data_IF_593314296691
#
_entry.id   IF_593314296691
#
_cell.length_a   1.000
_cell.length_b   1.000
_cell.length_c   1.000
_cell.angle_alpha   90.00
_cell.angle_beta   90.00
_cell.angle_gamma   90.00
#
_symmetry.space_group_name_H-M   'P 1'
#
loop_
_entity.id
_entity.type
_entity.pdbx_description
1 polymer ?
#
# COMPACT_ATOMS: atom_id res chain seq x y z
N UNK A 1 9.27 -10.61 48.32
CA UNK A 1 8.40 -11.30 47.79
C UNK A 1 7.73 -9.65 47.27
N UNK A 2 7.95 -8.58 47.54
CA UNK A 2 6.99 -7.66 47.07
C UNK A 2 7.84 -6.94 46.14
N UNK A 3 9.52 -6.68 45.74
CA UNK A 3 9.48 -6.29 45.24
C UNK A 3 10.21 -6.67 43.32
N UNK A 4 10.23 -7.74 43.65
CA UNK A 4 9.72 -8.82 42.54
C UNK A 4 8.32 -8.56 41.50
N UNK A 5 7.29 -8.31 42.54
CA UNK A 5 6.09 -8.71 41.67
C UNK A 5 6.00 -7.42 41.26
N UNK A 6 6.54 -5.86 42.01
CA UNK A 6 6.34 -5.00 41.17
C UNK A 6 7.13 -4.91 39.71
N UNK A 7 8.44 -5.35 39.79
CA UNK A 7 9.27 -5.62 38.53
C UNK A 7 8.12 -6.43 37.51
N UNK A 8 7.79 -7.54 37.82
CA UNK A 8 7.10 -8.31 37.25
C UNK A 8 5.65 -7.59 36.77
N UNK A 9 5.23 -6.99 37.32
CA UNK A 9 3.94 -5.76 36.71
C UNK A 9 4.09 -4.66 36.10
N UNK A 10 5.71 -4.22 36.18
CA UNK A 10 6.54 -3.22 35.20
C UNK A 10 6.35 -4.10 33.29
N UNK A 11 6.57 -5.19 33.74
CA UNK A 11 6.82 -5.91 32.30
C UNK A 11 5.47 -6.22 31.87
N UNK A 12 4.14 -6.28 32.83
CA UNK A 12 3.20 -7.67 32.11
C UNK A 12 2.36 -6.62 32.09
N UNK A 13 2.41 -5.06 32.45
CA UNK A 13 1.07 -3.58 32.21
C UNK A 13 1.77 -2.95 30.75
N UNK A 14 0.81 -3.12 30.10
CA UNK A 14 1.25 -2.61 28.51
C UNK A 14 0.64 -0.74 28.63
N UNK A 15 1.34 -0.06 29.16
CA UNK A 15 1.09 1.36 28.69
C UNK A 15 0.40 1.91 27.67
N UNK A 16 0.62 0.85 26.29
CA UNK A 16 -0.09 1.48 24.81
C UNK A 16 -1.62 1.22 24.67
N UNK A 17 -2.29 0.75 25.69
CA UNK A 17 -3.38 0.15 25.64
C UNK A 17 -4.31 1.41 26.32
N UNK A 18 -3.95 2.22 26.84
CA UNK A 18 -4.46 3.18 27.89
C UNK A 18 -4.08 4.65 27.45
N UNK A 19 -4.61 5.66 26.77
CA UNK A 19 -4.49 6.84 26.11
C UNK A 19 -4.42 7.62 27.77
N UNK A 20 -4.59 7.35 28.62
CA UNK A 20 -4.94 8.00 30.32
C UNK A 20 -3.25 8.51 30.66
N UNK A 21 -2.95 10.01 30.55
CA UNK A 21 -2.21 10.34 31.11
C UNK A 21 -1.68 9.85 32.60
N UNK A 22 -2.47 9.75 33.76
CA UNK A 22 -2.53 9.06 34.73
C UNK A 22 -1.54 8.16 34.92
N UNK A 23 -2.44 6.86 34.11
CA UNK A 23 -1.79 5.76 33.97
C UNK A 23 -0.16 5.66 33.37
N UNK A 24 -0.16 6.52 32.41
CA UNK A 24 1.41 6.81 32.04
C UNK A 24 2.15 7.30 32.75
N UNK A 25 2.00 8.09 33.49
CA UNK A 25 2.49 8.60 34.78
C UNK A 25 2.60 7.75 35.67
N UNK A 26 2.19 7.48 36.21
CA UNK A 26 2.37 5.80 37.37
C UNK A 26 3.42 4.99 37.06
N UNK A 27 2.90 4.32 35.68
CA UNK A 27 4.40 3.40 35.47
C UNK A 27 5.41 4.18 35.28
N UNK A 28 5.63 5.43 34.28
CA UNK A 28 6.65 5.81 34.19
C UNK A 28 7.08 5.88 36.07
N UNK A 29 6.44 6.58 36.93
CA UNK A 29 6.65 6.40 38.31
C UNK A 29 7.31 4.83 38.92
N UNK A 30 6.70 4.43 38.52
CA UNK A 30 7.04 2.68 38.75
C UNK A 30 8.53 2.63 38.40
N UNK A 31 8.77 2.64 37.02
CA UNK A 31 9.97 2.40 36.58
C UNK A 31 10.71 3.34 36.94
N UNK A 32 11.00 4.27 37.24
CA UNK A 32 11.70 5.14 38.11
C UNK A 32 11.86 4.87 39.96
N UNK A 33 10.81 4.27 40.36
CA UNK A 33 10.98 3.40 41.34
C UNK A 33 12.06 2.27 41.45
N UNK A 34 11.64 1.87 40.90
CA UNK A 34 12.15 0.47 40.76
C UNK A 34 13.75 0.48 39.97
N UNK A 35 14.33 1.76 39.30
CA UNK A 35 15.66 2.35 38.84
C UNK A 35 16.34 2.50 40.00
N UNK A 36 15.62 3.14 41.02
CA UNK A 36 15.91 3.95 42.10
C UNK A 36 16.71 3.24 43.40
N UNK A 37 15.60 2.02 43.57
CA UNK A 37 15.82 0.79 44.79
C UNK A 37 16.51 -0.27 44.55
N UNK A 38 16.39 -0.67 43.13
CA UNK A 38 17.13 -2.33 42.95
C UNK A 38 18.68 -1.75 43.34
N UNK A 39 19.46 -1.18 43.51
CA UNK A 39 20.71 -1.26 44.08
C UNK A 39 20.54 -1.57 45.19
N UNK A 40 19.47 -0.85 46.04
CA UNK A 40 19.34 -1.05 47.56
C UNK A 40 19.00 -2.63 48.19
N UNK A 41 18.13 -2.86 46.98
CA UNK A 41 17.89 -4.14 47.38
C UNK A 41 18.62 -5.46 46.96
N UNK A 42 19.99 -5.30 45.93
CA UNK A 42 21.13 -5.83 45.65
C UNK A 42 21.86 -6.00 46.84
N UNK A 43 21.97 -4.42 47.60
CA UNK A 43 23.45 -4.19 48.69
C UNK A 43 22.46 -5.36 50.06
N UNK A 44 21.31 -5.25 50.11
CA UNK A 44 20.56 -6.18 51.01
C UNK A 44 20.76 -7.74 51.12
N UNK A 45 20.63 -7.98 49.73
CA UNK A 45 20.67 -9.79 48.93
C UNK A 45 22.41 -10.33 49.16
N UNK A 46 23.46 -9.18 49.83
CA UNK A 46 24.48 -9.62 49.54
C UNK A 46 24.99 -10.67 48.25
N UNK A 47 26.15 -11.57 48.49
CA UNK A 47 26.57 -12.36 47.62
C UNK A 47 26.85 -13.87 47.88
N UNK A 48 25.53 -14.17 48.20
CA UNK A 48 25.72 -15.78 49.23
C UNK A 48 24.61 -16.58 48.76
N UNK A 49 23.60 -16.13 48.56
CA UNK A 49 22.40 -16.50 47.75
C UNK A 49 21.46 -15.34 47.17
N UNK A 50 22.32 -14.79 46.02
CA UNK A 50 21.69 -14.00 44.77
C UNK A 50 20.45 -14.72 43.92
N UNK A 51 19.24 -14.53 43.92
CA UNK A 51 18.08 -14.79 42.94
C UNK A 51 18.51 -14.46 41.52
N UNK A 52 18.22 -15.25 40.65
CA UNK A 52 18.50 -14.68 39.08
C UNK A 52 18.08 -13.10 38.50
N UNK A 53 17.22 -12.82 38.81
CA UNK A 53 16.23 -11.90 38.34
C UNK A 53 17.70 -10.43 39.06
N UNK A 54 17.93 -10.91 40.11
CA UNK A 54 19.02 -9.70 40.58
C UNK A 54 20.53 -9.37 39.78
N UNK A 55 20.81 -11.04 39.85
CA UNK A 55 21.90 -11.04 38.39
C UNK A 55 22.01 -10.30 37.30
N UNK A 56 20.69 -10.79 37.08
CA UNK A 56 20.60 -10.10 35.58
C UNK A 56 20.55 -8.78 35.68
N UNK A 57 20.29 -7.73 36.67
CA UNK A 57 19.82 -6.09 36.97
C UNK A 57 21.15 -5.60 37.34
N UNK A 58 22.03 -6.64 37.73
CA UNK A 58 23.52 -6.13 37.73
C UNK A 58 24.24 -5.85 36.42
N UNK A 59 23.70 -7.02 35.48
CA UNK A 59 24.15 -6.89 34.42
C UNK A 59 23.43 -5.76 33.22
N UNK A 60 22.40 -5.95 33.73
CA UNK A 60 21.70 -5.54 32.41
C UNK A 60 20.23 -4.44 33.10
N UNK A 61 21.00 -3.38 33.94
CA UNK A 61 20.63 -2.20 34.51
C UNK A 61 19.47 -1.20 33.71
N UNK A 62 20.25 -1.09 32.71
CA UNK A 62 19.61 -0.84 31.33
C UNK A 62 17.79 -0.77 31.15
N UNK A 63 17.16 -1.91 31.38
CA UNK A 63 15.77 -1.67 31.43
C UNK A 63 14.93 -1.39 31.82
N UNK A 64 15.40 -0.56 33.32
CA UNK A 64 14.76 0.26 34.08
C UNK A 64 14.82 1.93 33.79
N UNK A 65 15.63 1.93 32.36
CA UNK A 65 15.82 3.50 32.07
C UNK A 65 14.68 3.92 31.20
N UNK A 66 15.04 5.24 30.76
CA UNK A 66 13.93 5.72 29.55
C UNK A 66 14.07 4.70 28.39
N UNK A 67 15.10 4.03 27.92
CA UNK A 67 15.65 3.46 26.90
C UNK A 67 15.93 2.15 26.96
N UNK A 68 15.24 1.15 27.59
CA UNK A 68 15.25 -0.09 28.16
C UNK A 68 15.42 -0.92 26.91
N UNK A 69 15.44 -0.61 25.60
CA UNK A 69 15.44 -1.68 24.76
C UNK A 69 16.84 -1.17 23.56
N UNK A 70 17.36 0.09 23.91
CA UNK A 70 17.95 0.60 22.49
C UNK A 70 19.41 -0.31 22.57
N UNK A 71 19.94 -0.99 23.66
CA UNK A 71 21.23 -2.32 23.30
C UNK A 71 20.70 -3.54 22.47
N UNK A 72 19.69 -3.96 22.88
CA UNK A 72 18.77 -4.94 22.85
C UNK A 72 18.67 -5.01 20.84
N UNK A 73 18.16 -4.00 20.73
CA UNK A 73 17.79 -3.23 19.10
C UNK A 73 19.20 -3.16 18.32
N UNK A 74 20.15 -2.80 19.07
CA UNK A 74 20.95 -2.58 17.92
C UNK A 74 22.07 -4.25 17.88
N UNK A 75 22.37 -4.35 18.93
CA UNK A 75 22.42 -5.89 18.97
C UNK A 75 21.80 -6.81 17.44
N UNK A 76 20.32 -6.75 18.31
CA UNK A 76 19.63 -7.64 16.88
C UNK A 76 20.03 -6.88 15.46
N UNK A 77 20.08 -5.61 15.07
CA UNK A 77 20.78 -5.36 13.75
C UNK A 77 21.62 -6.05 13.40
N UNK A 78 22.70 -6.25 14.73
CA UNK A 78 24.15 -7.07 14.09
C UNK A 78 24.03 -8.42 13.83
N UNK A 79 22.91 -9.07 14.46
CA UNK A 79 22.12 -10.46 14.18
C UNK A 79 22.73 -11.48 15.28
N UNK A 80 22.50 -10.32 16.64
CA UNK A 80 22.94 -11.04 17.99
C UNK A 80 21.53 -11.03 19.02
N UNK A 81 20.87 -12.23 19.21
CA UNK A 81 20.07 -12.30 19.76
C UNK A 81 20.18 -13.11 20.91
N UNK A 82 21.42 -13.40 21.46
CA UNK A 82 21.37 -14.32 22.46
C UNK A 82 21.21 -13.18 23.99
N UNK A 83 21.58 -11.90 23.91
CA UNK A 83 21.36 -11.10 25.28
C UNK A 83 20.12 -11.31 25.63
N UNK A 84 19.22 -10.72 24.49
CA UNK A 84 17.53 -10.21 24.49
C UNK A 84 16.90 -11.75 25.03
N UNK A 85 17.13 -13.00 24.44
CA UNK A 85 16.33 -13.84 24.51
C UNK A 85 16.54 -14.62 26.29
N UNK A 86 18.00 -14.21 26.79
CA UNK A 86 18.54 -14.44 27.97
C UNK A 86 17.84 -13.60 28.79
N UNK A 87 17.68 -12.39 28.66
CA UNK A 87 17.07 -11.76 29.46
C UNK A 87 15.88 -11.51 29.74
N UNK A 88 15.16 -11.90 28.38
CA UNK A 88 13.68 -12.50 29.24
C UNK A 88 13.42 -13.96 29.85
N UNK A 89 14.00 -14.57 29.41
CA UNK A 89 13.86 -15.93 30.41
C UNK A 89 14.35 -15.26 31.64
N UNK A 90 15.10 -15.39 31.74
CA UNK A 90 15.51 -14.45 33.15
C UNK A 90 15.02 -13.65 34.16
N UNK A 91 14.41 -12.49 33.51
CA UNK A 91 13.30 -11.85 34.17
C UNK A 91 11.70 -12.33 34.19
N UNK A 92 11.59 -13.15 33.34
CA UNK A 92 10.46 -14.02 33.30
C UNK A 92 9.37 -12.83 32.25
N UNK A 93 9.68 -12.26 31.13
CA UNK A 93 9.26 -11.13 30.55
C UNK A 93 8.45 -11.92 29.74
N UNK A 94 6.58 -11.52 29.99
CA UNK A 94 5.86 -12.04 28.96
C UNK A 94 5.78 -11.64 27.67
N UNK A 95 5.49 -13.46 27.11
CA UNK A 95 5.45 -12.43 25.41
C UNK A 95 4.44 -11.13 24.90
N UNK A 96 3.20 -10.96 25.78
CA UNK A 96 2.79 -10.07 25.63
C UNK A 96 2.82 -8.45 26.44
N UNK A 97 4.45 -8.62 27.11
CA UNK A 97 4.83 -7.46 26.99
C UNK A 97 4.89 -6.36 26.24
N UNK A 98 4.94 -5.05 26.59
CA UNK A 98 5.54 -3.96 26.13
C UNK A 98 6.81 -3.94 25.90
N UNK A 99 7.77 -4.67 26.69
CA UNK A 99 9.06 -4.52 26.12
C UNK A 99 9.18 -5.33 24.87
N UNK A 100 8.30 -6.22 24.10
CA UNK A 100 8.77 -6.84 22.84
C UNK A 100 8.03 -5.53 21.80
N UNK A 101 7.05 -5.38 21.93
CA UNK A 101 6.24 -3.99 21.30
C UNK A 101 7.19 -3.08 21.08
N UNK A 102 7.86 -2.10 22.51
CA UNK A 102 9.39 -1.48 22.43
C UNK A 102 10.68 -1.97 21.59
N UNK A 103 10.98 -3.32 21.78
CA UNK A 103 11.74 -3.51 20.83
C UNK A 103 11.56 -3.95 19.44
N UNK A 104 10.55 -4.42 19.03
CA UNK A 104 10.52 -4.58 17.10
C UNK A 104 10.31 -3.49 16.84
N UNK A 105 9.41 -2.39 17.51
CA UNK A 105 9.53 -0.84 16.58
C UNK A 105 10.55 -0.36 16.86
N UNK A 106 11.42 -0.40 18.21
CA UNK A 106 12.75 0.19 18.63
C UNK A 106 13.92 -0.38 17.96
N UNK A 107 13.80 -1.14 17.24
CA UNK A 107 14.79 -1.97 15.93
C UNK A 107 14.01 -1.98 15.01
N UNK A 108 13.15 -1.51 14.78
CA UNK A 108 12.92 -1.20 13.23
C UNK A 108 13.37 0.51 12.99
N UNK A 109 12.48 1.01 14.06
CA UNK A 109 12.93 2.79 13.77
C UNK A 109 14.46 2.95 13.75
N UNK A 110 15.31 2.29 14.85
CA UNK A 110 16.48 2.50 15.12
C UNK A 110 17.25 2.28 13.41
N UNK A 111 16.85 1.53 12.40
CA UNK A 111 17.18 0.97 11.33
C UNK A 111 16.75 1.61 9.89
N UNK A 112 15.75 2.31 10.57
CA UNK A 112 15.16 3.45 9.39
C UNK A 112 15.70 4.52 9.66
N UNK A 113 15.98 4.77 11.01
CA UNK A 113 16.57 6.48 10.94
C UNK A 113 18.42 6.41 10.26
N UNK A 114 18.83 5.13 9.96
CA UNK A 114 19.93 4.86 9.30
C UNK A 114 19.85 5.61 7.94
N UNK A 115 20.23 6.88 7.44
CA UNK A 115 21.22 7.69 6.22
C UNK A 115 21.66 6.38 5.02
N UNK A 116 22.11 5.57 5.60
CA UNK A 116 22.50 4.65 4.17
C UNK A 116 21.67 3.73 3.99
N UNK A 117 20.94 4.03 2.78
CA UNK A 117 19.73 3.30 1.90
C UNK A 117 20.24 1.62 1.94
N UNK A 118 21.73 1.30 1.43
CA UNK A 118 22.10 0.12 1.23
C UNK A 118 22.27 -0.95 2.39
N UNK A 119 22.55 -0.01 3.65
CA UNK A 119 22.28 -0.86 4.89
C UNK A 119 21.70 -0.98 5.78
N UNK A 120 20.50 -0.14 5.23
CA UNK A 120 18.87 -0.85 5.79
C UNK A 120 18.32 -1.06 4.47
N UNK A 121 18.26 -1.71 3.47
CA UNK A 121 17.63 -2.65 2.27
C UNK A 121 18.87 -3.85 3.08
N UNK A 122 19.70 -3.78 3.18
CA UNK A 122 20.54 -5.32 3.76
C UNK A 122 20.33 -5.60 4.84
N UNK A 123 19.59 -5.15 5.92
CA UNK A 123 18.56 -5.14 7.30
C UNK A 123 17.04 -5.89 7.58
N UNK A 124 17.00 -5.54 5.57
CA UNK A 124 14.98 -6.41 5.68
C UNK A 124 14.76 -7.35 6.04
N UNK A 125 15.78 -8.29 5.45
CA UNK A 125 15.53 -9.93 5.77
C UNK A 125 15.36 -9.83 7.23
N UNK A 126 16.26 -9.24 7.71
CA UNK A 126 16.36 -9.84 9.73
C UNK A 126 15.06 -8.95 10.08
N UNK A 127 14.23 -7.64 9.56
CA UNK A 127 13.33 -6.91 9.99
C UNK A 127 12.44 -7.66 9.91
N UNK A 128 12.43 -8.59 8.60
CA UNK A 128 10.89 -8.92 8.57
C UNK A 128 10.77 -10.50 9.24
N UNK A 129 11.69 -11.02 9.94
CA UNK A 129 11.99 -11.94 10.96
C UNK A 129 11.71 -11.67 12.17
N UNK A 130 12.24 -10.55 12.71
CA UNK A 130 11.99 -9.76 13.66
C UNK A 130 10.26 -9.79 13.87
N UNK A 131 9.41 -9.14 12.65
CA UNK A 131 8.05 -8.87 12.71
C UNK A 131 7.41 -9.83 13.11
N UNK A 132 7.85 -11.17 11.87
CA UNK A 132 7.14 -12.36 11.89
C UNK A 132 7.22 -13.13 13.36
N UNK A 133 8.10 -12.94 14.18
CA UNK A 133 8.23 -13.51 15.55
C UNK A 133 7.62 -13.10 16.47
N UNK A 134 6.85 -11.75 16.05
CA UNK A 134 6.01 -11.03 17.01
C UNK A 134 4.61 -10.24 16.27
N UNK A 135 3.66 -11.02 15.79
CA UNK A 135 2.57 -10.85 14.91
C UNK A 135 1.75 -9.48 15.39
N UNK A 136 2.05 -9.30 16.99
CA UNK A 136 0.56 -8.22 17.63
C UNK A 136 1.45 -6.64 16.80
N UNK A 137 2.64 -6.47 16.08
CA UNK A 137 3.21 -5.23 16.42
C UNK A 137 3.60 -5.15 14.66
N UNK A 138 2.79 -6.02 13.96
CA UNK A 138 3.66 -6.31 12.57
C UNK A 138 3.18 -5.13 11.57
N UNK A 139 1.85 -4.66 11.85
CA UNK A 139 0.81 -3.74 11.08
C UNK A 139 2.26 -1.90 11.01
N UNK A 140 2.74 -1.84 12.11
CA UNK A 140 3.27 -0.67 12.49
C UNK A 140 4.73 -0.86 12.40
N UNK A 141 5.61 -2.29 12.62
CA UNK A 141 6.60 -2.20 12.05
C UNK A 141 6.52 -1.86 10.57
N UNK A 142 5.73 -2.77 9.70
CA UNK A 142 5.69 -2.61 8.18
C UNK A 142 5.50 -1.40 7.64
N UNK A 143 4.59 -0.24 8.73
CA UNK A 143 4.51 0.97 8.15
C UNK A 143 5.48 1.59 8.17
N UNK A 144 6.54 1.63 9.05
CA UNK A 144 7.70 2.16 9.06
C UNK A 144 9.00 1.83 7.79
N UNK A 145 8.58 0.41 7.54
CA UNK A 145 9.73 -0.40 6.76
C UNK A 145 9.54 0.24 5.08
N UNK A 146 8.00 0.26 4.96
CA UNK A 146 7.80 0.69 3.33
C UNK A 146 7.63 2.02 3.30
N UNK A 147 7.55 3.24 4.73
CA UNK A 147 7.85 4.28 4.27
C UNK A 147 9.48 4.76 4.04
N UNK A 148 10.28 3.76 4.95
CA UNK A 148 12.05 4.10 4.88
C UNK A 148 11.91 3.63 3.41
N UNK A 149 11.78 2.45 3.35
CA UNK A 149 11.86 2.01 1.78
C UNK A 149 11.54 2.64 1.00
N UNK A 150 10.35 3.61 0.56
CA UNK A 150 9.74 4.17 -0.64
C UNK A 150 11.09 6.00 -0.22
N UNK A 151 11.77 5.96 0.78
CA UNK A 151 12.50 7.47 0.72
C UNK A 151 13.88 6.52 -0.08
N UNK A 152 14.18 5.70 -0.06
CA UNK A 152 15.83 5.12 -0.66
C UNK A 152 15.56 5.59 -2.32
N UNK A 153 16.78 5.99 -1.98
CA UNK A 153 16.90 6.31 -3.18
C UNK A 153 17.58 5.29 -4.46
N UNK A 154 17.35 5.17 -5.53
CA UNK A 154 16.94 4.26 -6.53
C UNK A 154 16.37 2.81 -5.94
N UNK A 155 15.62 2.93 -5.05
CA UNK A 155 14.59 1.94 -4.39
C UNK A 155 13.99 1.49 -6.14
N UNK A 156 14.25 -0.14 -5.92
CA UNK A 156 14.19 -0.97 -6.96
C UNK A 156 13.10 -2.21 -6.43
N UNK A 157 12.62 -3.39 -6.69
CA UNK A 157 11.94 -3.93 -6.42
C UNK A 157 12.53 -4.78 -5.19
N UNK A 158 11.71 -4.83 -3.71
CA UNK A 158 12.47 -5.53 -2.88
C UNK A 158 11.44 -7.15 -3.04
N UNK A 159 11.63 -8.42 -3.96
CA UNK A 159 11.34 -9.12 -3.59
C UNK A 159 10.66 -9.88 -2.83
N UNK A 160 11.28 -9.53 -1.29
CA UNK A 160 11.03 -10.54 -0.39
C UNK A 160 10.22 -9.60 0.33
N UNK A 161 10.30 -8.31 0.56
CA UNK A 161 9.53 -7.13 1.37
C UNK A 161 8.10 -7.38 0.46
N UNK A 162 8.11 -7.34 -0.60
CA UNK A 162 6.95 -7.21 -1.76
C UNK A 162 6.32 -8.92 -1.01
N UNK A 163 6.83 -9.98 -1.10
CA UNK A 163 6.33 -10.94 -1.03
C UNK A 163 5.85 -11.38 0.47
N UNK A 164 6.73 -10.94 1.56
CA UNK A 164 5.88 -10.93 2.99
C UNK A 164 4.82 -10.25 3.37
N UNK A 165 4.68 -8.35 2.77
CA UNK A 165 3.92 -7.58 2.81
C UNK A 165 2.23 -8.43 2.18
N UNK A 166 2.32 -8.95 1.00
CA UNK A 166 1.46 -9.01 0.08
C UNK A 166 0.86 -10.48 0.26
N UNK A 167 1.27 -10.99 1.56
CA UNK A 167 0.66 -12.43 1.93
C UNK A 167 -0.75 -12.21 2.22
N UNK A 168 -1.29 -13.60 2.26
CA UNK A 168 -3.11 -13.15 2.27
C UNK A 168 -3.29 -12.88 3.89
N UNK A 169 -2.33 -13.59 4.77
CA UNK A 169 -2.36 -13.39 6.49
C UNK A 169 -1.95 -11.97 6.74
N UNK A 170 -1.01 -11.25 6.33
CA UNK A 170 -0.29 -10.08 6.31
C UNK A 170 -1.17 -9.05 6.22
N UNK A 171 -0.85 -8.08 4.49
CA UNK A 171 -1.57 -7.43 4.47
C UNK A 171 -2.29 -7.66 3.07
N UNK A 172 -1.94 -8.68 2.59
CA UNK A 172 -2.75 -9.16 1.53
C UNK A 172 -2.81 -8.19 -0.10
N UNK A 173 -2.85 -8.25 -1.26
CA UNK A 173 -2.61 -7.71 -2.53
C UNK A 173 -3.16 -6.48 -2.31
N UNK A 174 -2.50 -5.52 -2.68
CA UNK A 174 -2.63 -3.89 -2.87
C UNK A 174 -3.57 -3.57 -3.76
N UNK A 175 -3.93 -4.30 -4.30
CA UNK A 175 -5.28 -3.99 -5.45
C UNK A 175 -6.33 -4.22 -5.07
N UNK A 176 -6.57 -4.70 -3.78
CA UNK A 176 -7.61 -5.36 -2.83
C UNK A 176 -8.38 -4.01 -1.61
N UNK A 177 -7.23 -3.38 -1.89
CA UNK A 177 -7.41 -2.19 -1.28
C UNK A 177 -8.86 -0.92 -1.33
N UNK A 178 -9.09 -0.90 -2.86
CA UNK A 178 -10.11 -0.04 -3.04
C UNK A 178 -11.92 -0.79 -2.74
N UNK A 179 -11.40 -2.23 -2.92
CA UNK A 179 -12.54 -3.10 -2.26
C UNK A 179 -12.97 -3.22 -0.92
N UNK A 180 -11.99 -2.50 -0.11
CA UNK A 180 -12.26 -2.47 1.28
C UNK A 180 -11.88 -3.79 2.10
N UNK A 181 -11.13 -4.75 1.45
CA UNK A 181 -10.88 -5.74 1.48
C UNK A 181 -9.34 -6.31 2.35
N UNK A 182 -8.41 -5.31 1.97
CA UNK A 182 -7.14 -4.74 2.23
C UNK A 182 -6.86 -3.91 2.93
N UNK A 183 -7.48 -3.37 3.96
CA UNK A 183 -7.73 -2.28 4.59
C UNK A 183 -5.82 -1.36 5.67
N UNK A 184 -5.27 -2.77 5.44
CA UNK A 184 -3.95 -2.12 6.11
C UNK A 184 -3.40 -1.02 5.38
N UNK A 185 -3.41 -1.50 4.15
CA UNK A 185 -2.76 -0.13 3.04
C UNK A 185 -3.45 0.58 3.02
N UNK A 186 -4.92 1.26 4.00
CA UNK A 186 -4.41 2.66 4.14
C UNK A 186 -3.66 3.29 5.51
N UNK A 187 -2.79 2.37 5.94
CA UNK A 187 -1.95 2.81 7.01
C UNK A 187 -0.67 3.56 6.28
N UNK A 188 0.09 3.14 5.22
CA UNK A 188 0.74 4.00 4.16
C UNK A 188 0.47 4.98 3.36
N UNK A 189 1.28 6.37 3.53
CA UNK A 189 0.79 7.42 2.45
C UNK A 189 0.49 6.16 1.25
N UNK A 190 -0.52 7.11 -0.05
CA UNK A 190 -0.89 6.70 -1.22
C UNK A 190 0.67 6.70 -2.04
N UNK A 191 1.42 7.08 -1.95
CA UNK A 191 3.25 6.93 -3.01
C UNK A 191 3.34 5.90 -2.61
N UNK A 192 3.49 5.46 -1.01
CA UNK A 192 4.30 4.24 -0.72
C UNK A 192 3.39 2.92 -1.38
N UNK A 193 2.10 2.66 -0.96
CA UNK A 193 0.92 1.99 -1.46
C UNK A 193 1.24 1.45 -3.36
N UNK A 194 1.18 2.85 -3.78
CA UNK A 194 1.21 2.76 -5.23
C UNK A 194 2.69 2.24 -5.33
N UNK A 195 3.95 2.42 -5.06
CA UNK A 195 5.21 1.89 -4.88
C UNK A 195 5.13 0.17 -4.82
N UNK A 196 4.10 -0.13 -3.95
CA UNK A 196 4.29 -1.51 -3.79
C UNK A 196 3.13 -2.65 -4.84
N UNK A 197 2.25 -1.48 -5.42
CA UNK A 197 1.20 -1.83 -6.35
C UNK A 197 2.13 -2.03 -7.55
N UNK A 198 3.35 -1.44 -7.93
CA UNK A 198 3.82 -1.22 -9.14
C UNK A 198 4.48 -2.24 -9.18
N UNK A 199 5.17 -2.97 -8.14
CA UNK A 199 6.19 -4.00 -7.70
C UNK A 199 5.23 -5.58 -8.26
N UNK A 200 4.08 -5.05 -7.87
CA UNK A 200 3.00 -6.51 -7.92
C UNK A 200 2.42 -6.14 -8.86
N UNK A 201 2.42 -5.30 -9.96
CA UNK A 201 1.64 -4.98 -11.19
C UNK A 201 2.84 -5.39 -12.40
N UNK A 202 4.05 -5.58 -11.84
CA UNK A 202 5.61 -5.87 -12.61
C UNK A 202 5.66 -6.95 -12.60
N UNK A 203 5.34 -7.77 -11.68
CA UNK A 203 5.95 -9.44 -11.00
C UNK A 203 4.00 -9.91 -12.04
N UNK A 204 3.36 -9.73 -12.14
CA UNK A 204 1.83 -10.00 -12.74
C UNK A 204 2.18 -10.24 -14.27
N UNK A 205 2.61 -8.99 -14.79
CA UNK A 205 3.25 -8.88 -16.18
C UNK A 205 4.44 -10.18 -16.59
N UNK A 206 5.39 -10.05 -15.98
CA UNK A 206 6.30 -11.25 -15.84
C UNK A 206 5.67 -12.31 -15.84
N UNK A 207 4.47 -12.69 -14.85
CA UNK A 207 3.97 -14.12 -14.70
C UNK A 207 3.13 -14.63 -15.94
N UNK A 208 2.56 -13.48 -16.34
CA UNK A 208 1.98 -13.60 -17.19
C UNK A 208 2.52 -14.40 -18.38
N UNK A 209 3.63 -13.42 -18.90
CA UNK A 209 4.41 -14.03 -19.99
C UNK A 209 4.83 -15.60 -19.88
N UNK A 210 5.91 -15.50 -18.76
CA UNK A 210 6.83 -16.34 -18.63
C UNK A 210 6.07 -17.85 -17.78
N UNK A 211 5.02 -17.43 -17.68
CA UNK A 211 4.18 -18.67 -16.69
C UNK A 211 3.03 -19.46 -18.24
N UNK A 212 1.84 -18.25 -18.46
CA UNK A 212 1.37 -18.55 -19.14
C UNK A 212 1.02 -18.51 -21.01
N UNK A 213 1.91 -17.08 -20.81
CA UNK A 213 2.07 -16.97 -22.64
C UNK A 213 3.04 -18.42 -23.15
N UNK A 214 4.40 -18.10 -22.19
CA UNK A 214 5.17 -19.36 -22.63
C UNK A 214 5.06 -20.98 -22.64
N UNK A 215 4.05 -21.36 -21.92
CA UNK A 215 3.34 -22.77 -22.25
C UNK A 215 2.46 -22.73 -23.25
N UNK A 216 2.09 -21.87 -23.92
CA UNK A 216 1.64 -21.54 -25.14
C UNK A 216 2.25 -21.46 -26.84
N UNK A 217 3.83 -21.34 -26.30
CA UNK A 217 5.14 -20.98 -27.49
C UNK A 217 4.28 -19.48 -27.80
N UNK A 218 3.95 -18.96 -26.86
CA UNK A 218 3.59 -17.59 -27.70
C UNK A 218 4.00 -16.17 -27.22
N UNK A 219 5.22 -16.08 -26.25
CA UNK A 219 5.98 -15.16 -26.01
C UNK A 219 7.22 -14.64 -26.96
N UNK A 220 6.58 -14.02 -27.88
CA UNK A 220 7.72 -13.48 -29.28
C UNK A 220 8.18 -12.02 -28.95
N UNK A 221 9.16 -11.64 -27.54
CA UNK A 221 9.17 -10.18 -27.52
C UNK A 221 8.25 -9.95 -26.86
N UNK A 222 7.01 -9.91 -26.58
CA UNK A 222 5.61 -9.44 -25.55
C UNK A 222 5.91 -8.87 -24.70
N UNK A 223 7.09 -9.81 -23.82
CA UNK A 223 7.30 -9.69 -22.27
C UNK A 223 8.23 -8.46 -22.56
N UNK A 224 9.18 -7.79 -23.16
CA UNK A 224 9.96 -7.24 -23.57
C UNK A 224 9.80 -5.90 -24.29
N UNK A 225 8.50 -5.65 -25.30
CA UNK A 225 7.74 -4.47 -25.56
C UNK A 225 6.85 -4.03 -23.95
N UNK A 226 6.04 -4.74 -23.89
CA UNK A 226 5.87 -4.23 -22.70
C UNK A 226 6.18 -3.79 -21.17
N UNK A 227 7.24 -4.13 -20.80
CA UNK A 227 8.04 -3.76 -20.05
C UNK A 227 8.59 -2.33 -20.26
N UNK A 228 8.45 -2.04 -21.57
CA UNK A 228 9.02 -0.64 -21.84
C UNK A 228 7.87 0.54 -21.58
N UNK A 229 6.60 0.22 -20.81
CA UNK A 229 5.34 1.17 -20.24
C UNK A 229 4.90 0.66 -18.98
N UNK A 230 5.82 0.00 -17.92
CA UNK A 230 5.61 -0.65 -16.79
C UNK A 230 5.81 0.78 -15.78
N UNK A 231 5.67 1.73 -15.91
CA UNK A 231 5.66 3.03 -15.04
C UNK A 231 4.66 3.85 -15.24
N UNK A 232 3.85 3.27 -16.20
CA UNK A 232 2.65 3.46 -16.54
C UNK A 232 1.19 2.73 -16.44
N UNK A 233 1.50 1.48 -15.83
CA UNK A 233 0.61 0.62 -15.53
C UNK A 233 -0.20 0.65 -13.96
N UNK A 234 -1.17 1.75 -13.82
CA UNK A 234 -1.94 1.75 -12.88
C UNK A 234 -2.50 0.81 -12.34
N UNK A 235 -3.30 -0.06 -13.03
CA UNK A 235 -4.35 -1.48 -12.54
C UNK A 235 -4.06 -2.78 -13.38
N UNK A 236 -3.90 -3.95 -12.91
CA UNK A 236 -3.47 -4.95 -14.13
C UNK A 236 -4.48 -6.29 -13.10
N UNK A 237 -5.38 -6.95 -14.25
CA UNK A 237 -5.62 -8.37 -14.21
C UNK A 237 -5.41 -9.55 -14.54
N UNK A 238 -5.11 -10.37 -13.83
CA UNK A 238 -4.88 -12.31 -14.75
C UNK A 238 -6.06 -12.66 -14.79
N UNK A 239 -6.76 -13.21 -16.29
CA UNK A 239 -8.07 -13.58 -15.96
C UNK A 239 -7.35 -15.46 -16.67
N UNK A 240 -7.73 -16.10 -15.82
CA UNK A 240 -7.03 -17.58 -16.01
C UNK A 240 -8.72 -18.76 -16.46
N UNK A 241 -7.80 -19.12 -17.93
CA UNK A 241 -8.73 -20.34 -18.22
C UNK A 241 -8.67 -21.60 -17.79
N UNK A 242 -10.02 -22.22 -18.06
CA UNK A 242 -10.02 -23.41 -17.66
C UNK A 242 -9.07 -23.92 -16.89
N UNK A 243 -8.40 -24.49 -17.92
CA UNK A 243 -6.94 -25.47 -18.11
C UNK A 243 -6.23 -24.91 -17.40
N UNK A 244 -5.92 -23.62 -17.16
CA UNK A 244 -5.08 -23.15 -16.10
C UNK A 244 -5.78 -24.02 -14.77
N UNK A 245 -7.24 -22.81 -14.04
CA UNK A 245 -7.50 -23.58 -13.26
C UNK A 245 -7.15 -24.99 -12.78
N UNK A 246 -7.46 -25.62 -13.86
CA UNK A 246 -6.90 -27.21 -13.67
C UNK A 246 -5.97 -27.92 -13.05
N UNK A 247 -4.68 -27.08 -13.07
CA UNK A 247 -3.43 -27.16 -12.56
C UNK A 247 -2.89 -26.81 -11.39
N UNK A 248 -3.99 -26.02 -10.96
CA UNK A 248 -3.69 -25.28 -9.83
C UNK A 248 -3.28 -26.91 -8.84
N UNK A 249 -3.99 -27.97 -8.82
CA UNK A 249 -3.91 -28.81 -8.05
C UNK A 249 -2.09 -29.55 -7.98
N UNK A 250 -1.60 -29.70 -9.57
CA UNK A 250 -1.00 -30.13 -9.76
C UNK A 250 0.62 -29.72 -10.10
N UNK A 251 0.65 -28.53 -10.61
CA UNK A 251 1.58 -27.75 -10.59
C UNK A 251 1.79 -26.35 -9.73
N UNK A 252 2.86 -26.58 -9.22
CA UNK A 252 3.25 -25.44 -8.19
C UNK A 252 3.04 -24.57 -8.08
N UNK A 253 4.02 -24.02 -9.80
CA UNK A 253 3.85 -22.62 -9.88
C UNK A 253 2.35 -21.54 -10.71
N UNK A 254 1.73 -22.30 -10.84
CA UNK A 254 0.21 -22.08 -11.17
C UNK A 254 -0.53 -22.11 -9.82
N UNK A 255 -0.26 -22.59 -9.04
CA UNK A 255 -0.94 -22.87 -7.63
C UNK A 255 -0.22 -21.44 -6.43
N UNK A 256 1.09 -21.07 -7.10
CA UNK A 256 1.34 -19.86 -6.04
C UNK A 256 1.18 -18.30 -6.68
N UNK A 257 0.89 -18.58 -8.43
CA UNK A 257 0.73 -17.74 -9.14
C UNK A 257 -1.07 -17.10 -8.87
N UNK A 258 -1.77 -18.30 -8.75
CA UNK A 258 -3.22 -17.99 -8.42
C UNK A 258 -3.56 -17.95 -7.10
N UNK A 259 -2.13 -18.63 -6.28
CA UNK A 259 -2.23 -18.01 -4.56
C UNK A 259 -2.65 -16.39 -4.20
N UNK A 260 -1.05 -16.01 -5.31
CA UNK A 260 -0.92 -14.46 -4.64
C UNK A 260 -1.83 -13.18 -5.22
N UNK A 261 -2.95 -13.48 -6.43
CA UNK A 261 -4.21 -12.92 -6.93
C UNK A 261 -5.42 -13.46 -6.44
N UNK A 262 -5.39 -14.14 -5.50
CA UNK A 262 -6.52 -14.67 -4.84
C UNK A 262 -7.34 -13.20 -4.46
N UNK A 263 -8.47 -13.46 -5.26
CA UNK A 263 -9.79 -12.16 -5.14
C UNK A 263 -9.59 -10.87 -5.87
N UNK A 264 -8.34 -10.87 -6.23
CA UNK A 264 -8.04 -10.06 -7.99
C UNK A 264 -8.46 -10.55 -8.81
N UNK A 265 -7.98 -11.79 -9.24
CA UNK A 265 -8.12 -12.56 -10.72
C UNK A 265 -9.07 -12.63 -10.67
N UNK A 266 -9.74 -13.12 -12.66
CA UNK A 266 -11.09 -13.29 -12.85
C UNK A 266 -10.74 -14.34 -13.01
N UNK A 267 -11.94 -15.59 -13.97
CA UNK A 267 -11.80 -16.52 -15.23
C UNK A 267 -12.38 -16.47 -16.47
N UNK A 268 -12.08 -16.76 -17.06
CA UNK A 268 -12.48 -17.62 -18.13
C UNK A 268 -12.98 -18.40 -18.53
N UNK A 269 -14.47 -18.91 -19.28
CA UNK A 269 -15.79 -19.58 -19.48
C UNK A 269 -15.93 -20.11 -20.78
N UNK A 270 -15.52 -19.28 -21.94
CA UNK A 270 -15.79 -19.76 -23.52
C UNK A 270 -14.51 -20.05 -23.69
N UNK A 271 -13.03 -19.77 -23.43
CA UNK A 271 -11.64 -20.41 -23.91
C UNK A 271 -10.89 -21.24 -22.79
N UNK A 272 -11.10 -22.13 -23.12
CA UNK A 272 -10.14 -23.08 -21.86
C UNK A 272 -8.82 -23.02 -22.02
N UNK A 273 -8.38 -22.79 -22.96
CA UNK A 273 -6.67 -22.77 -23.29
C UNK A 273 -5.67 -21.96 -22.93
N UNK A 274 -6.92 -20.70 -23.09
CA UNK A 274 -6.34 -19.45 -23.00
C UNK A 274 -6.84 -18.59 -21.30
N UNK A 275 -5.59 -17.67 -21.24
CA UNK A 275 -5.51 -17.06 -20.41
C UNK A 275 -5.36 -16.12 -21.26
N UNK A 276 -5.70 -14.74 -20.21
CA UNK A 276 -6.02 -13.04 -20.26
C UNK A 276 -5.10 -12.26 -19.36
N UNK A 277 -4.40 -10.96 -19.51
CA UNK A 277 -4.01 -10.19 -18.89
C UNK A 277 -4.41 -9.02 -19.55
N UNK A 278 -5.46 -8.07 -18.22
CA UNK A 278 -5.86 -7.08 -18.68
C UNK A 278 -4.81 -5.83 -17.85
N UNK A 279 -4.53 -4.80 -18.64
CA UNK A 279 -3.98 -3.85 -17.43
C UNK A 279 -4.23 -2.37 -18.09
N UNK A 280 -4.06 -1.34 -17.62
CA UNK A 280 -4.71 0.26 -17.70
C UNK A 280 -3.62 1.00 -18.09
N UNK A 281 -3.32 1.32 -18.78
CA UNK A 281 -2.40 2.88 -18.79
C UNK A 281 -3.34 3.88 -19.50
N UNK A 282 -3.18 4.86 -18.59
CA UNK A 282 -3.75 6.32 -18.70
C UNK A 282 -5.44 5.98 -18.87
N UNK A 283 -5.72 6.48 -19.53
CA UNK A 283 -7.55 6.64 -20.55
C UNK A 283 -7.31 5.17 -20.99
N UNK A 284 -6.67 4.07 -20.92
CA UNK A 284 -6.86 2.82 -22.31
C UNK A 284 -6.71 1.52 -21.15
N UNK A 285 -7.85 0.63 -21.71
CA UNK A 285 -7.51 -0.89 -21.25
C UNK A 285 -7.01 -1.58 -21.82
N UNK A 286 -6.25 -2.05 -22.23
CA UNK A 286 -5.17 -3.00 -22.73
C UNK A 286 -5.66 -4.00 -22.01
N UNK A 287 -5.77 -5.38 -23.63
CA UNK A 287 -6.45 -7.25 -23.17
C UNK A 287 -5.54 -7.88 -24.07
N UNK A 288 -4.36 -8.06 -23.39
CA UNK A 288 -3.52 -9.38 -24.09
C UNK A 288 -4.00 -10.64 -23.57
N UNK A 289 -4.01 -11.87 -24.50
CA UNK A 289 -4.33 -12.99 -24.75
C UNK A 289 -2.88 -13.93 -24.48
N UNK A 290 -2.96 -14.91 -24.27
CA UNK A 290 -1.82 -15.78 -23.84
C UNK A 290 -1.61 -16.83 -24.97
N UNK A 291 -2.46 -16.99 -26.08
CA UNK A 291 -2.28 -17.91 -26.99
C UNK A 291 -2.58 -16.98 -28.21
N UNK A 292 -1.51 -17.45 -29.25
CA UNK A 292 -1.95 -17.18 -30.73
C UNK A 292 -2.90 -18.09 -31.52
N UNK A 293 -3.35 -17.31 -32.49
CA UNK A 293 -3.79 -16.17 -33.28
C UNK A 293 -4.29 -14.96 -32.40
N UNK A 294 -4.43 -14.88 -30.91
CA UNK A 294 -5.54 -13.39 -30.69
C UNK A 294 -4.68 -12.91 -30.61
N UNK A 295 -5.07 -11.24 -30.97
CA UNK A 295 -4.69 -9.91 -30.87
C UNK A 295 -4.76 -9.54 -29.88
N UNK A 296 -3.67 -8.31 -29.36
CA UNK A 296 -3.73 -7.50 -28.34
C UNK A 296 -4.85 -6.46 -28.46
N UNK A 297 -6.44 -6.13 -27.42
CA UNK A 297 -7.28 -5.41 -27.79
C UNK A 297 -6.74 -4.41 -27.09
N UNK A 298 -6.98 -2.96 -27.32
CA UNK A 298 -7.17 -1.46 -26.80
C UNK A 298 -8.23 -0.94 -26.44
N UNK A 299 -8.68 -0.64 -25.79
CA UNK A 299 -10.11 -0.26 -25.51
C UNK A 299 -10.02 1.48 -24.48
N UNK A 300 -10.63 2.47 -25.11
CA UNK A 300 -11.06 3.74 -24.26
C UNK A 300 -11.32 3.05 -22.84
N UNK A 301 -11.32 3.41 -21.90
CA UNK A 301 -10.80 2.60 -20.40
C UNK A 301 -13.07 2.97 -19.62
N UNK A 302 -13.11 4.21 -20.39
CA UNK A 302 -14.49 4.31 -19.93
C UNK A 302 -15.67 3.91 -20.86
N UNK A 303 -15.19 3.30 -21.64
CA UNK A 303 -16.25 2.82 -22.89
C UNK A 303 -15.84 1.09 -23.56
N UNK A 304 -15.54 0.86 -22.05
CA UNK A 304 -15.30 -0.84 -22.76
C UNK A 304 -16.84 -1.88 -22.36
N UNK A 305 -16.80 -2.76 -23.10
CA UNK A 305 -18.46 -2.83 -23.71
C UNK A 305 -18.48 -4.59 -22.74
N UNK A 306 -17.91 -4.56 -21.47
CA UNK A 306 -18.19 -5.36 -20.72
C UNK A 306 -17.74 -4.54 -19.21
N UNK A 307 -18.03 -5.37 -18.39
CA UNK A 307 -17.50 -4.84 -16.92
C UNK A 307 -16.11 -5.51 -17.17
N UNK A 308 -15.23 -4.53 -15.99
CA UNK A 308 -14.10 -4.99 -16.14
C UNK A 308 -13.90 -4.79 -14.84
N UNK A 309 -14.44 -5.22 -13.93
CA UNK A 309 -14.65 -6.24 -12.32
C UNK A 309 -15.37 -7.21 -12.36
N UNK A 310 -16.24 -7.76 -12.93
CA UNK A 310 -16.57 -9.07 -14.04
C UNK A 310 -15.34 -10.18 -13.07
N UNK A 311 -16.54 -11.19 -12.52
CA UNK A 311 -15.87 -12.56 -12.18
C UNK A 311 -15.40 -13.22 -13.23
N UNK A 312 -16.00 -13.57 -14.20
CA UNK A 312 -16.06 -14.28 -15.25
C UNK A 312 -15.95 -13.40 -16.56
N UNK A 313 -15.17 -13.78 -17.69
CA UNK A 313 -15.07 -13.40 -19.24
C UNK A 313 -15.44 -14.75 -19.95
N UNK A 314 -16.23 -14.79 -21.17
CA UNK A 314 -16.16 -15.60 -22.26
C UNK A 314 -15.08 -15.53 -22.52
N UNK A 315 -14.20 -14.62 -22.74
CA UNK A 315 -13.04 -14.34 -23.86
C UNK A 315 -13.38 -14.12 -25.31
N UNK A 316 -14.39 -13.96 -25.66
CA UNK A 316 -15.08 -13.55 -27.22
C UNK A 316 -15.18 -12.13 -27.57
N UNK A 317 -15.61 -12.15 -28.85
CA UNK A 317 -16.64 -11.04 -29.19
C UNK A 317 -17.20 -10.26 -28.41
N UNK A 318 -17.83 -11.17 -27.58
CA UNK A 318 -19.11 -10.69 -27.11
C UNK A 318 -18.62 -10.19 -25.22
N UNK A 319 -16.92 -10.21 -25.41
CA UNK A 319 -16.30 -9.02 -24.22
C UNK A 319 -14.85 -9.06 -24.42
N UNK A 320 -14.12 -9.57 -23.98
CA UNK A 320 -12.38 -9.50 -23.91
C UNK A 320 -11.92 -9.19 -25.56
N UNK A 321 -13.17 -9.83 -26.45
CA UNK A 321 -12.25 -9.57 -27.62
C UNK A 321 -13.18 -8.96 -28.24
N UNK A 322 -14.20 -8.38 -27.67
CA UNK A 322 -15.11 -7.46 -28.82
C UNK A 322 -14.40 -6.47 -29.73
N UNK A 323 -12.98 -6.09 -29.92
CA UNK A 323 -12.29 -5.37 -30.20
C UNK A 323 -12.08 -5.80 -31.90
N UNK A 324 -12.37 -7.06 -32.08
CA UNK A 324 -12.27 -8.00 -33.61
C UNK A 324 -13.14 -7.32 -34.22
N UNK A 325 -14.53 -6.71 -34.02
CA UNK A 325 -15.01 -5.87 -34.89
C UNK A 325 -15.03 -4.80 -34.86
N UNK A 326 -13.99 -4.07 -34.68
CA UNK A 326 -13.39 -2.57 -35.03
C UNK A 326 -14.07 -1.60 -33.60
N UNK A 327 -14.49 -2.40 -32.70
CA UNK A 327 -15.06 -1.94 -31.31
C UNK A 327 -13.98 -1.32 -30.64
N UNK A 328 -12.80 -1.06 -30.77
CA UNK A 328 -11.38 -0.76 -30.52
C UNK A 328 -10.93 0.57 -30.70
N UNK A 329 -9.88 1.00 -29.92
CA UNK A 329 -8.91 2.22 -30.33
C UNK A 329 -7.85 1.36 -30.89
N UNK A 330 -7.31 0.54 -30.72
CA UNK A 330 -5.99 0.31 -31.67
C UNK A 330 -6.54 -1.51 -31.15
N UNK A 331 -6.08 -2.36 -32.31
CA UNK A 331 -5.94 -4.39 -31.92
C UNK A 331 -4.61 -4.60 -32.65
N UNK A 332 -3.33 -5.02 -31.84
CA UNK A 332 -2.36 -5.33 -32.52
C UNK A 332 -2.30 -6.72 -32.63
N UNK A 333 -1.83 -7.41 -33.72
CA UNK A 333 -1.55 -8.45 -34.23
C UNK A 333 -0.17 -8.96 -34.28
N UNK A 334 -0.07 -9.99 -33.65
CA UNK A 334 1.37 -10.75 -33.42
C UNK A 334 1.96 -11.21 -34.20
N UNK A 335 2.30 -10.34 -35.57
CA UNK A 335 2.54 -11.08 -37.07
C UNK A 335 4.03 -10.55 -37.13
N UNK A 336 5.12 -10.56 -37.52
CA UNK A 336 6.24 -10.35 -38.09
C UNK A 336 6.51 -8.87 -37.98
N UNK A 337 7.47 -7.98 -37.18
CA UNK A 337 7.34 -6.39 -37.36
C UNK A 337 6.09 -5.86 -36.47
N UNK A 338 5.07 -6.43 -35.65
CA UNK A 338 4.60 -5.87 -35.18
C UNK A 338 4.35 -5.23 -33.96
N UNK A 339 6.02 -5.11 -33.12
CA UNK A 339 6.54 -4.09 -32.47
C UNK A 339 6.36 -2.49 -32.53
N UNK A 340 6.67 -2.39 -33.76
CA UNK A 340 6.89 -1.53 -34.93
C UNK A 340 5.57 -0.57 -34.81
N UNK A 341 4.94 -1.56 -35.34
CA UNK A 341 3.19 -0.88 -35.53
C UNK A 341 2.57 -0.86 -34.12
N UNK A 342 2.58 -1.87 -33.52
CA UNK A 342 2.26 -1.32 -31.99
C UNK A 342 2.41 -0.25 -31.52
N UNK A 343 4.21 -0.01 -31.51
CA UNK A 343 4.56 1.24 -31.02
C UNK A 343 3.73 2.58 -31.64
N UNK A 344 3.40 2.85 -33.28
CA UNK A 344 2.71 3.59 -34.01
C UNK A 344 1.34 3.40 -33.56
N UNK A 345 0.53 2.78 -32.71
CA UNK A 345 -0.55 2.64 -32.72
C UNK A 345 -0.67 3.38 -31.22
N UNK A 346 0.25 2.55 -30.45
CA UNK A 346 -0.20 3.28 -28.76
C UNK A 346 0.35 4.85 -28.70
N UNK A 347 1.42 5.14 -29.67
CA UNK A 347 1.69 6.13 -29.77
C UNK A 347 0.84 7.15 -30.37
N UNK A 348 0.37 7.03 -31.26
CA UNK A 348 -1.19 8.00 -31.75
C UNK A 348 -2.55 8.41 -30.52
N UNK A 349 -2.32 6.70 -29.74
CA UNK A 349 -3.24 7.10 -28.63
C UNK A 349 -2.33 7.69 -27.58
N UNK A 350 -1.34 8.35 -27.50
CA UNK A 350 -0.42 9.37 -26.43
C UNK A 350 0.22 8.42 -25.45
N UNK A 351 0.23 6.67 -25.71
CA UNK A 351 1.17 6.01 -25.00
C UNK A 351 2.35 6.12 -25.41
N UNK A 352 3.42 6.33 -24.52
CA UNK A 352 4.65 6.10 -25.12
C UNK A 352 5.73 5.55 -24.08
N UNK A 353 6.68 4.92 -24.57
CA UNK A 353 7.71 4.06 -23.71
C UNK A 353 8.26 5.23 -22.83
N UNK A 354 7.91 4.44 -20.90
CA UNK A 354 8.47 4.73 -19.76
C UNK A 354 10.02 5.58 -20.60
N UNK A 355 10.24 6.59 -20.09
CA UNK A 355 11.45 7.40 -20.25
C UNK A 355 12.88 6.95 -19.61
N UNK A 356 13.46 6.46 -19.85
CA UNK A 356 14.67 5.81 -19.41
C UNK A 356 15.40 6.89 -18.71
N UNK A 357 15.81 7.03 -17.18
CA UNK A 357 16.14 7.92 -16.48
C UNK A 357 15.45 8.86 -16.04
N UNK A 358 14.12 8.83 -16.32
CA UNK A 358 13.51 9.93 -14.84
C UNK A 358 13.15 9.72 -13.49
N UNK A 359 14.23 9.49 -12.84
CA UNK A 359 14.55 9.52 -11.30
C UNK A 359 13.42 10.71 -11.16
N UNK A 360 13.04 10.59 -9.87
CA UNK A 360 11.66 11.94 -9.28
C UNK A 360 12.59 13.36 -9.38
N UNK A 361 11.78 13.83 -9.94
CA UNK A 361 11.42 15.32 -9.73
C UNK A 361 10.15 15.73 -9.45
N UNK A 362 9.34 15.21 -8.60
CA UNK A 362 7.89 15.39 -7.92
C UNK A 362 8.41 17.12 -7.64
N UNK A 363 7.34 17.81 -8.57
CA UNK A 363 7.75 19.63 -8.63
C UNK A 363 8.25 19.80 -7.00
N UNK A 364 8.87 20.48 -6.53
CA UNK A 364 9.28 21.51 -5.94
C UNK A 364 8.75 22.73 -6.32
N UNK A 365 7.48 23.33 -5.78
CA UNK A 365 7.17 24.76 -6.37
C UNK A 365 8.18 25.52 -5.60
N UNK A 366 9.04 25.56 -6.08
CA UNK A 366 10.47 26.63 -5.84
C UNK A 366 10.30 28.04 -6.82
N UNK A 367 9.63 29.19 -6.51
CA UNK A 367 9.56 30.81 -7.32
C UNK A 367 10.34 30.46 -7.67
N UNK A 368 10.65 31.25 -9.15
CA UNK A 368 11.51 32.13 -9.57
C UNK A 368 10.73 33.12 -10.65
N UNK A 369 10.86 34.28 -10.19
CA UNK A 369 10.35 35.46 -10.87
C UNK A 369 10.63 35.53 -12.51
N UNK A 370 9.56 35.84 -13.37
CA UNK A 370 10.01 36.79 -14.36
C UNK A 370 8.59 37.38 -14.68
N UNK A 371 9.15 39.40 -14.35
CA UNK A 371 9.18 40.45 -14.58
C UNK A 371 7.95 40.07 -15.63
N UNK A 372 6.78 41.30 -15.60
CA UNK A 372 6.07 41.55 -16.30
C UNK A 372 4.54 42.79 -15.91
N UNK A 373 4.94 44.11 -15.35
CA UNK A 373 4.26 44.81 -15.11
C UNK A 373 2.97 45.25 -15.55
N UNK A 374 1.59 45.48 -14.61
CA UNK A 374 0.67 46.33 -14.80
C UNK A 374 -0.09 46.39 -13.44
N UNK A 375 0.47 47.84 -13.24
CA UNK A 375 -0.14 47.97 -11.81
C UNK A 375 -1.98 47.90 -11.59
N UNK A 376 -2.07 47.84 -10.66
CA UNK A 376 -3.56 48.50 -10.05
C UNK A 376 -3.74 48.37 -8.45
N UNK A 377 -3.58 49.27 -7.87
CA UNK A 377 -3.50 49.33 -6.54
C UNK A 377 -4.47 49.18 -5.31
N UNK A 378 -3.83 48.50 -4.44
CA UNK A 378 -4.68 48.84 -2.71
C UNK A 378 -4.68 47.89 -2.26
N UNK A 379 -3.93 47.96 -0.76
CA UNK A 379 -4.55 47.25 0.34
C UNK A 379 -4.75 48.12 1.77
N UNK A 380 -4.78 47.94 2.71
CA UNK A 380 -5.79 46.58 3.27
C UNK A 380 -6.71 46.68 4.15
N UNK A 381 -7.58 45.91 4.47
CA UNK A 381 -8.17 45.36 5.56
C UNK A 381 -8.95 44.12 5.88
N UNK A 382 -7.69 43.82 6.85
CA UNK A 382 -8.17 42.47 8.18
C UNK A 382 -9.51 42.69 8.50
N UNK A 383 -10.54 41.67 7.66
CA UNK A 383 -12.08 41.57 8.24
C UNK A 383 -12.36 40.25 8.15
N UNK A 384 -12.12 39.27 9.72
CA UNK A 384 -12.54 38.43 9.81
C UNK A 384 -14.08 38.03 10.24
N UNK A 385 -14.82 37.35 8.69
CA UNK A 385 -16.42 37.56 8.59
C UNK A 385 -16.57 35.84 8.35
N UNK A 386 -16.98 35.51 9.13
CA UNK A 386 -17.46 33.58 9.49
C UNK A 386 -18.98 34.04 8.91
N UNK A 387 -18.94 33.98 7.63
CA UNK A 387 -20.05 34.04 6.65
C UNK A 387 -20.45 32.43 5.98
N UNK A 388 -21.63 31.79 6.33
CA UNK A 388 -22.07 30.37 5.53
C UNK A 388 -21.31 30.82 4.11
N UNK A 389 -20.44 29.53 4.11
CA UNK A 389 -20.25 28.83 2.50
C UNK A 389 -21.57 27.86 1.69
N UNK A 390 -22.32 28.63 1.27
CA UNK A 390 -22.80 27.65 0.42
C UNK A 390 -22.51 27.31 -0.77
N UNK A 391 -22.86 26.44 -1.20
CA UNK A 391 -21.57 25.57 -2.55
C UNK A 391 -22.81 26.88 -3.58
N UNK A 392 -21.57 27.58 -4.54
CA UNK A 392 -21.69 27.68 -6.14
C UNK A 392 -22.13 26.82 -6.90
N UNK A 393 -23.92 26.97 -6.85
CA UNK A 393 -24.39 25.83 -7.67
C UNK A 393 -24.46 26.08 -9.14
N UNK A 394 -23.85 27.45 -9.51
CA UNK A 394 -23.82 27.90 -11.83
C UNK A 394 -22.24 27.00 -11.60
N UNK A 395 -21.15 26.72 -10.98
CA UNK A 395 -20.15 26.27 -11.32
C UNK A 395 -20.17 24.83 -11.27
N UNK A 396 -21.51 24.33 -9.90
CA UNK A 396 -21.21 22.80 -9.89
C UNK A 396 -21.91 22.46 -11.14
N UNK A 397 -23.21 22.71 -11.77
CA UNK A 397 -23.76 22.75 -12.98
C UNK A 397 -23.03 22.56 -14.03
N UNK A 398 -21.88 23.64 -14.07
CA UNK A 398 -20.93 23.71 -15.26
C UNK A 398 -20.41 22.62 -15.38
N UNK A 399 -20.11 21.68 -13.99
CA UNK A 399 -19.45 21.24 -14.20
C UNK A 399 -19.83 19.45 -14.24
N UNK A 400 -21.42 19.46 -13.76
CA UNK A 400 -21.56 18.64 -13.79
C UNK A 400 -22.24 18.10 -15.48
N UNK A 401 -21.81 19.18 -15.92
CA UNK A 401 -22.60 18.81 -17.89
C UNK A 401 -21.23 17.91 -18.38
N UNK A 402 -19.83 18.46 -18.04
CA UNK A 402 -18.96 17.71 -18.54
C UNK A 402 -18.61 16.15 -18.29
N UNK A 403 -19.50 15.89 -16.94
CA UNK A 403 -19.71 14.39 -16.68
C UNK A 403 -20.67 14.11 -16.82
N UNK A 404 -21.20 13.25 -17.97
CA UNK A 404 -22.42 12.12 -18.27
C UNK A 404 -22.74 11.50 -17.48
N UNK A 405 -23.73 11.11 -16.91
CA UNK A 405 -24.22 9.98 -15.74
C UNK A 405 -23.80 10.20 -14.97
N UNK A 406 -23.41 11.66 -14.42
CA UNK A 406 -23.58 12.15 -12.46
C UNK A 406 -24.55 12.86 -12.40
N UNK A 407 -24.88 12.77 -11.19
CA UNK A 407 -26.17 13.72 -10.96
C UNK A 407 -26.08 14.53 -10.25
N UNK A 408 -26.74 15.69 -9.89
CA UNK A 408 -27.37 16.67 -8.93
C UNK A 408 -28.38 16.06 -7.97
N UNK A 409 -28.46 15.71 -6.91
CA UNK A 409 -29.65 15.70 -6.12
C UNK A 409 -29.66 16.78 -4.71
N UNK A 410 -30.38 17.72 -4.80
CA UNK A 410 -30.33 18.66 -3.91
C UNK A 410 -31.47 18.61 -2.83
N UNK A 411 -31.27 18.03 -1.90
CA UNK A 411 -32.63 17.67 -0.65
C UNK A 411 -32.58 18.83 0.12
N UNK A 412 -32.62 19.89 -0.09
CA UNK A 412 -31.90 21.05 0.80
C UNK A 412 -33.55 21.83 1.53
N UNK A 413 -34.31 21.85 0.18
CA UNK A 413 -35.58 22.00 0.09
C UNK A 413 -36.64 21.48 0.49
N UNK A 414 -36.48 20.46 1.09
CA UNK A 414 -37.63 19.32 1.20
C UNK A 414 -37.76 19.11 2.90
N UNK A 415 -39.07 18.54 3.06
CA UNK A 415 -40.20 18.95 4.22
C UNK A 415 -38.65 18.17 5.61
N UNK A 416 -37.45 17.88 5.06
CA UNK A 416 -36.44 16.96 6.65
C UNK A 416 -35.37 17.36 6.73
N UNK A 417 -34.88 18.36 6.13
CA UNK A 417 -34.02 19.30 6.12
C UNK A 417 -32.32 18.35 5.46
N UNK A 418 -32.62 18.05 4.09
CA UNK A 418 -31.68 17.02 3.14
C UNK A 418 -30.26 18.19 3.06
N UNK A 419 -29.48 17.46 2.95
CA UNK A 419 -28.17 17.91 2.10
C UNK A 419 -27.80 17.96 0.40
N UNK A 420 -27.42 18.88 -0.01
CA UNK A 420 -27.15 18.82 -1.46
C UNK A 420 -26.45 17.36 -1.57
N UNK A 421 -26.30 16.51 -2.75
CA UNK A 421 -25.84 15.48 -2.84
C UNK A 421 -25.08 15.64 -4.55
N UNK A 422 -24.07 15.22 -4.98
CA UNK A 422 -23.78 14.43 -6.05
C UNK A 422 -23.30 13.14 -6.32
N UNK A 423 -23.98 12.24 -7.60
CA UNK A 423 -23.96 10.89 -7.69
C UNK A 423 -22.84 10.54 -8.88
N UNK A 424 -22.11 10.01 -8.48
CA UNK A 424 -21.43 9.48 -9.95
C UNK A 424 -21.06 7.99 -9.72
N UNK A 425 -22.09 7.61 -10.73
CA UNK A 425 -22.33 5.93 -11.20
C UNK A 425 -20.22 5.46 -11.63
N UNK A 426 -19.67 6.23 -12.19
CA UNK A 426 -18.51 5.92 -12.53
C UNK A 426 -17.75 6.20 -11.59
N UNK A 427 -17.71 6.59 -10.78
CA UNK A 427 -16.26 7.52 -9.51
C UNK A 427 -15.31 7.68 -10.22
N UNK A 428 -15.74 9.12 -11.15
CA UNK A 428 -14.45 9.15 -12.12
C UNK A 428 -13.45 10.43 -11.26
N UNK A 429 -11.89 9.89 -10.74
CA UNK A 429 -11.13 10.67 -10.16
C UNK A 429 -11.33 12.00 -10.55
N UNK A 430 -11.31 12.13 -11.44
CA UNK A 430 -11.53 13.88 -11.64
C UNK A 430 -12.88 14.59 -11.46
N UNK A 431 -13.52 14.38 -11.59
CA UNK A 431 -14.96 14.88 -10.71
C UNK A 431 -15.07 14.73 -8.82
N UNK A 432 -14.26 13.59 -8.96
CA UNK A 432 -13.66 13.49 -7.06
C UNK A 432 -12.70 14.86 -6.43
N UNK A 433 -12.06 14.97 -7.60
CA UNK A 433 -11.21 16.10 -7.32
C UNK A 433 -11.99 17.45 -7.25
N UNK A 434 -12.70 17.51 -8.40
CA UNK A 434 -13.09 18.81 -8.38
C UNK A 434 -14.12 19.18 -7.83
N UNK A 435 -15.28 17.99 -6.88
CA UNK A 435 -15.88 18.30 -6.04
C UNK A 435 -15.54 18.45 -4.50
N UNK A 436 -13.92 18.44 -4.53
CA UNK A 436 -13.24 18.54 -3.31
C UNK A 436 -13.28 19.62 -2.98
N UNK A 437 -12.18 19.98 -4.21
CA UNK A 437 -11.74 21.63 -4.15
C UNK A 437 -13.12 22.57 -3.81
N UNK A 438 -14.30 22.11 -4.68
CA UNK A 438 -15.78 22.66 -4.31
C UNK A 438 -16.32 22.86 -2.96
N UNK A 439 -15.73 22.19 -1.96
CA UNK A 439 -15.64 21.99 -0.31
C UNK A 439 -16.63 20.05 -0.40
N UNK A 440 -17.08 19.56 -1.18
CA UNK A 440 -17.84 18.34 -0.95
C UNK A 440 -16.96 17.47 -0.23
N UNK A 441 -17.84 16.38 0.36
CA UNK A 441 -17.35 15.09 1.14
C UNK A 441 -17.71 14.00 0.89
N UNK A 442 -17.21 13.01 0.54
CA UNK A 442 -17.78 11.67 0.35
C UNK A 442 -18.22 11.20 1.64
N UNK A 443 -19.10 10.50 1.15
CA UNK A 443 -19.86 9.92 2.05
C UNK A 443 -20.14 8.06 1.91
N UNK A 444 -19.79 7.39 2.61
CA UNK A 444 -19.50 6.03 2.18
C UNK A 444 -20.67 5.13 2.20
N UNK A 445 -21.75 5.59 2.99
CA UNK A 445 -22.67 4.75 3.08
C UNK A 445 -23.72 5.16 1.98
N UNK A 446 -23.63 6.10 1.18
CA UNK A 446 -24.63 6.16 0.11
C UNK A 446 -23.74 6.24 -1.14
N UNK A 447 -22.40 5.94 -1.24
CA UNK A 447 -21.55 6.18 -2.21
C UNK A 447 -21.17 7.34 -2.74
N UNK A 448 -21.55 8.59 -2.08
CA UNK A 448 -21.88 9.79 -2.86
C UNK A 448 -21.42 10.83 -2.12
N UNK A 449 -21.42 11.94 -3.07
CA UNK A 449 -20.21 13.67 -2.54
C UNK A 449 -21.83 14.08 -1.58
N UNK A 450 -21.12 14.55 -0.42
CA UNK A 450 -22.23 15.73 -0.16
C UNK A 450 -21.89 16.79 0.27
N UNK A 451 -22.48 18.43 0.24
CA UNK A 451 -21.77 19.07 0.72
C UNK A 451 -22.19 19.64 2.18
N UNK A 452 -21.42 19.63 2.81
CA UNK A 452 -21.17 19.48 4.70
C UNK A 452 -21.60 21.16 5.09
N UNK A 453 -23.08 21.41 5.13
CA UNK A 453 -23.42 22.69 5.77
C UNK A 453 -22.99 22.85 6.95
N UNK A 454 -22.45 24.05 7.45
CA UNK A 454 -22.26 24.34 8.81
C UNK A 454 -23.29 24.94 9.50
#
# INVERSE_FOLDING_TARGET
MTWHGLLYSYFEFNPTITEDEVTHNGWRALRSFLAQTWPLIDRETGNTLVPDWIQVLRNEPDVLTAKPVEKYASAYLRGDTAATDRLSADLGIPPSSWFWHALVLGTVKLAASNRDDEQFRRQIPLLLRLVDSKPAFRDEALEVILIRYHACAGARQDEQLRDYVCQPTVWKNPKLRAAGIATAWTRVPDSVWHMVLSWVNERNLKDFFDILAARNKADEGRLAFWSKYLKQITWTRLVFGADTMALKRTNLEIRDLIAREEGAYAQLTGKREVDAFMMQIGAYLIIEFSRKPNACYVYKSDAVPFDRHGKYYIGGTDDLGAGFHQRCAARIVHTPGWEKRAAIELGSLGIRPDRAGAQQVLSTGGTQAASGQSRWTSAPTNQSDVGQRAPNMLALKALMAQFPGASIEDLRNGSGGGRLWVKDSLHRTLLATELSVMGFKWADRRQAWYFPEA
#
